data_IF_377084722326
#
_entry.id   IF_377084722326
#
_cell.length_a   1.000
_cell.length_b   1.000
_cell.length_c   1.000
_cell.angle_alpha   90.00
_cell.angle_beta   90.00
_cell.angle_gamma   90.00
#
_symmetry.space_group_name_H-M   'P 1'
#
loop_
_entity.id
_entity.type
_entity.pdbx_description
1 polymer ?
#
# COMPACT_ATOMS: atom_id res chain seq x y z
N UNK A 1 67.99 7.32 11.50
CA UNK A 1 67.24 6.43 10.30
C UNK A 1 65.85 5.92 11.52
N UNK A 2 64.69 6.15 11.24
CA UNK A 2 63.35 5.70 11.93
C UNK A 2 62.82 5.39 10.79
N UNK A 3 62.07 4.32 10.70
CA UNK A 3 60.97 3.79 9.88
C UNK A 3 59.74 4.35 9.81
N UNK A 4 59.29 5.78 8.87
CA UNK A 4 58.07 5.54 8.63
C UNK A 4 57.19 4.68 8.33
N UNK A 5 56.15 4.88 9.31
CA UNK A 5 54.59 4.18 9.33
C UNK A 5 53.54 3.96 7.82
N UNK A 6 53.57 3.49 6.82
CA UNK A 6 52.82 3.74 5.98
C UNK A 6 51.56 3.65 6.27
N UNK A 7 50.86 4.38 6.00
CA UNK A 7 49.45 4.19 6.90
C UNK A 7 48.99 3.49 5.61
N UNK A 8 47.77 2.25 5.47
CA UNK A 8 47.62 1.89 4.67
C UNK A 8 46.17 2.34 4.72
N UNK A 9 46.35 3.22 3.67
CA UNK A 9 44.29 4.08 3.44
C UNK A 9 43.64 2.98 2.21
N UNK A 10 43.14 1.75 2.52
CA UNK A 10 42.29 0.50 1.68
C UNK A 10 41.39 1.76 1.16
N UNK A 11 41.56 1.92 -0.50
CA UNK A 11 40.28 2.45 -1.26
C UNK A 11 38.67 2.36 -0.98
N UNK A 12 38.26 3.11 -0.03
CA UNK A 12 36.56 2.66 0.19
C UNK A 12 36.27 2.56 -1.20
N UNK A 13 35.82 0.78 -1.45
CA UNK A 13 34.70 0.62 -2.48
C UNK A 13 33.94 1.39 -2.86
N UNK A 14 34.33 1.92 -4.62
CA UNK A 14 32.93 2.62 -4.48
C UNK A 14 32.03 1.08 -5.37
N UNK A 15 31.27 1.07 -3.94
CA UNK A 15 30.13 0.15 -4.58
C UNK A 15 29.18 0.41 -5.43
N UNK A 16 29.30 0.52 -6.73
CA UNK A 16 28.80 0.22 -7.90
C UNK A 16 26.96 -0.46 -7.58
N UNK A 17 25.96 0.25 -6.97
CA UNK A 17 24.89 -0.21 -6.99
C UNK A 17 24.52 -1.46 -7.61
N UNK A 18 23.97 -2.35 -7.18
CA UNK A 18 23.32 -3.46 -7.82
C UNK A 18 22.30 -2.66 -9.31
N UNK A 19 22.80 -3.38 -10.35
CA UNK A 19 21.55 -3.09 -11.69
C UNK A 19 19.84 -2.87 -11.40
N UNK A 20 19.60 -4.00 -10.41
CA UNK A 20 18.35 -3.69 -9.60
C UNK A 20 18.12 -2.86 -8.99
N UNK A 21 19.09 -2.32 -7.96
CA UNK A 21 18.89 -1.05 -7.23
C UNK A 21 17.83 -0.03 -7.55
N UNK A 22 17.83 0.49 -8.64
CA UNK A 22 16.94 1.66 -8.85
C UNK A 22 15.51 1.12 -9.34
N UNK A 23 14.86 -0.09 -9.44
CA UNK A 23 13.97 -0.74 -9.45
C UNK A 23 13.03 -1.28 -8.24
N UNK A 24 14.18 -1.65 -7.35
CA UNK A 24 13.78 -1.65 -5.67
C UNK A 24 13.24 -0.37 -5.30
N UNK A 25 14.70 0.72 -5.65
CA UNK A 25 13.80 1.93 -4.60
C UNK A 25 12.55 2.55 -5.18
N UNK A 26 12.17 2.61 -6.30
CA UNK A 26 10.71 2.42 -6.63
C UNK A 26 9.79 1.81 -6.31
N UNK A 27 9.99 0.58 -5.64
CA UNK A 27 9.18 -0.26 -5.21
C UNK A 27 8.89 0.34 -3.99
N UNK A 28 10.17 0.26 -3.06
CA UNK A 28 10.04 1.03 -1.94
C UNK A 28 9.45 1.86 -1.87
N UNK A 29 9.62 3.06 -2.70
CA UNK A 29 8.99 4.26 -2.72
C UNK A 29 7.36 4.23 -2.52
N UNK A 30 7.15 3.48 -3.65
CA UNK A 30 5.13 2.95 -3.52
C UNK A 30 4.62 2.60 -2.27
N UNK A 31 5.96 1.64 -1.80
CA UNK A 31 5.11 1.08 -0.08
C UNK A 31 5.03 2.27 0.64
N UNK A 32 6.62 2.54 1.01
CA UNK A 32 6.58 3.75 1.90
C UNK A 32 5.36 5.14 1.32
N UNK A 33 5.17 5.48 0.70
CA UNK A 33 4.10 6.12 -0.03
C UNK A 33 3.01 5.49 0.79
N UNK A 34 2.47 4.51 0.74
CA UNK A 34 1.10 3.63 0.68
C UNK A 34 0.99 3.70 2.38
N UNK A 35 2.32 3.64 3.30
CA UNK A 35 2.33 3.60 4.60
C UNK A 35 1.93 4.72 5.21
N UNK A 36 2.76 5.78 4.92
CA UNK A 36 2.79 7.35 5.26
C UNK A 36 1.64 7.66 5.06
N UNK A 37 0.59 7.86 3.75
CA UNK A 37 -0.81 7.62 3.01
C UNK A 37 -1.97 7.00 4.67
N UNK A 38 -1.64 5.73 4.89
CA UNK A 38 -2.10 4.79 6.17
C UNK A 38 -2.55 5.12 6.89
N UNK A 39 -1.25 5.59 7.95
CA UNK A 39 -0.75 6.41 9.09
C UNK A 39 -1.30 7.74 9.18
N UNK A 40 -1.13 8.66 8.27
CA UNK A 40 -2.20 10.04 7.87
C UNK A 40 -3.96 9.41 8.24
N UNK A 41 -4.28 8.68 6.98
CA UNK A 41 -5.68 8.32 7.44
C UNK A 41 -6.16 7.62 8.98
N UNK A 42 -5.48 6.98 9.25
CA UNK A 42 -5.90 6.55 10.81
C UNK A 42 -5.49 7.83 12.40
N UNK A 43 -4.42 8.15 11.66
CA UNK A 43 -5.02 9.85 12.83
C UNK A 43 -5.91 10.54 12.42
N UNK A 44 -6.30 10.69 11.04
CA UNK A 44 -7.46 11.68 10.83
C UNK A 44 -9.12 10.91 11.23
N UNK A 45 -9.13 9.36 11.38
CA UNK A 45 -10.03 8.74 11.45
C UNK A 45 -10.16 8.78 13.58
N UNK A 46 -9.09 8.91 13.79
CA UNK A 46 -9.16 9.30 15.29
C UNK A 46 -9.76 10.40 15.68
N UNK A 47 -9.89 11.58 14.89
CA UNK A 47 -10.60 12.69 14.97
C UNK A 47 -12.26 12.59 14.91
N UNK A 48 -12.73 11.87 14.41
CA UNK A 48 -13.98 11.45 14.05
C UNK A 48 -14.53 10.64 14.45
N UNK A 49 -13.38 9.89 15.44
CA UNK A 49 -14.61 8.37 16.07
C UNK A 49 -15.06 9.06 17.59
N UNK A 50 -16.15 8.55 18.28
CA UNK A 50 -16.65 8.64 18.85
C UNK A 50 -16.48 8.28 20.66
N UNK A 51 -16.28 6.56 19.97
CA UNK A 51 -15.70 5.90 20.89
C UNK A 51 -14.07 5.91 21.54
N UNK A 52 -13.96 6.50 22.75
CA UNK A 52 -12.11 6.15 22.84
C UNK A 52 -11.75 4.92 22.86
N UNK A 53 -12.45 3.84 22.27
CA UNK A 53 -11.50 2.22 22.15
C UNK A 53 -10.68 2.31 20.63
N UNK A 54 -11.69 2.87 20.05
CA UNK A 54 -11.90 3.58 18.11
C UNK A 54 -10.98 4.50 18.46
N UNK A 55 -10.43 5.51 19.02
CA UNK A 55 -9.70 6.07 18.92
C UNK A 55 -8.12 5.52 19.36
N UNK A 56 -8.39 4.84 20.25
CA UNK A 56 -6.76 4.62 20.63
C UNK A 56 -6.43 3.10 19.54
N UNK A 57 -7.55 2.38 19.06
CA UNK A 57 -7.05 1.53 17.92
C UNK A 57 -6.68 2.39 16.63
N UNK A 58 -7.37 3.50 16.63
CA UNK A 58 -6.51 4.25 15.30
C UNK A 58 -5.06 4.65 15.05
N UNK A 59 -4.84 5.35 16.46
CA UNK A 59 -3.87 6.30 16.95
C UNK A 59 -2.61 4.89 16.88
N UNK A 60 -2.86 3.80 17.48
CA UNK A 60 -1.86 2.47 17.27
C UNK A 60 -2.01 1.99 16.12
N UNK A 61 -2.67 1.80 15.28
CA UNK A 61 -2.81 1.41 13.52
C UNK A 61 -2.08 2.77 12.94
N UNK A 62 -2.31 4.49 13.18
CA UNK A 62 -1.16 4.89 13.07
C UNK A 62 0.24 4.97 13.41
N UNK A 63 0.78 4.31 14.24
CA UNK A 63 1.72 4.60 14.82
C UNK A 63 2.53 3.12 14.05
N UNK A 64 1.96 2.07 14.14
CA UNK A 64 2.47 0.75 13.24
C UNK A 64 2.94 0.91 11.60
N UNK A 65 1.92 1.56 11.32
CA UNK A 65 1.91 2.47 9.47
C UNK A 65 3.36 3.03 9.66
N UNK A 66 3.48 4.09 10.30
CA UNK A 66 4.93 5.18 10.84
C UNK A 66 6.36 4.07 10.96
N UNK A 67 5.86 2.85 11.65
CA UNK A 67 6.60 1.85 12.01
C UNK A 67 7.10 1.25 10.41
N UNK A 68 6.32 0.86 9.94
CA UNK A 68 6.50 0.22 8.43
C UNK A 68 7.06 0.72 7.60
N UNK A 69 6.41 2.45 7.25
CA UNK A 69 7.16 3.22 6.32
C UNK A 69 9.01 3.38 7.11
N UNK A 70 9.14 3.22 7.89
CA UNK A 70 10.57 3.42 8.94
C UNK A 70 10.96 2.35 7.92
N UNK A 71 10.67 0.98 8.09
CA UNK A 71 11.26 -0.37 8.03
C UNK A 71 11.62 -0.32 6.51
N UNK A 72 10.66 0.14 5.66
CA UNK A 72 10.92 0.49 3.84
C UNK A 72 11.94 1.44 3.72
N UNK A 73 11.96 2.56 3.93
CA UNK A 73 13.05 3.31 4.30
C UNK A 73 15.12 2.68 4.74
N UNK A 74 14.39 1.98 5.84
CA UNK A 74 15.89 1.60 6.55
C UNK A 74 16.01 0.41 5.42
N UNK A 75 15.62 -0.33 4.64
CA UNK A 75 15.54 -1.28 3.49
C UNK A 75 16.05 -0.76 2.30
N UNK A 76 16.09 0.18 1.72
CA UNK A 76 16.51 0.90 1.35
C UNK A 76 18.00 1.90 0.71
N UNK A 77 18.26 1.62 2.70
CA UNK A 77 19.62 2.22 2.91
C UNK A 77 20.24 1.08 2.99
N UNK A 78 19.75 0.05 3.35
CA UNK A 78 21.09 -1.43 3.33
C UNK A 78 21.16 -1.41 2.03
N UNK A 79 20.55 -1.47 0.73
CA UNK A 79 21.14 -1.44 -0.50
C UNK A 79 21.29 -0.16 -1.52
N UNK A 80 22.05 0.86 -0.50
CA UNK A 80 22.49 2.22 -1.13
C UNK A 80 21.57 2.55 -1.28
N UNK A 81 20.58 3.00 -1.39
CA UNK A 81 18.99 4.05 -2.08
C UNK A 81 18.91 5.02 -0.98
N UNK A 82 18.33 6.06 -1.25
CA UNK A 82 17.37 6.93 -0.37
C UNK A 82 15.90 6.81 -0.94
N UNK A 83 15.01 6.24 -0.26
CA UNK A 83 13.58 6.13 -0.53
C UNK A 83 12.64 7.36 -0.22
N UNK A 84 12.61 7.93 -1.48
CA UNK A 84 11.75 9.22 -1.04
C UNK A 84 9.86 8.97 -1.33
N UNK A 85 9.28 9.65 -0.43
CA UNK A 85 7.69 9.32 -0.69
C UNK A 85 7.51 10.73 -1.37
N UNK A 86 5.98 10.32 -1.84
CA UNK A 86 5.19 11.40 -2.22
C UNK A 86 4.02 11.64 -2.00
N UNK A 87 3.15 11.59 -1.12
CA UNK A 87 1.66 11.43 -0.88
C UNK A 87 0.43 12.59 -1.67
N UNK A 88 1.48 13.09 -2.28
CA UNK A 88 0.36 14.22 -2.80
C UNK A 88 1.04 14.17 -4.14
N UNK A 89 1.40 12.72 -4.97
CA UNK A 89 1.62 11.86 -6.17
C UNK A 89 0.24 11.95 -6.76
N UNK A 90 -0.16 11.98 -7.85
CA UNK A 90 -1.78 11.95 -8.47
C UNK A 90 -2.68 10.81 -8.44
N UNK A 91 -2.18 9.67 -8.35
CA UNK A 91 -2.86 8.54 -7.46
C UNK A 91 -2.65 8.57 -6.05
N UNK A 92 -1.93 8.54 -5.09
CA UNK A 92 -2.18 8.76 -3.73
C UNK A 92 -2.86 9.79 -3.37
N UNK A 93 -2.70 11.09 -3.92
CA UNK A 93 -3.88 11.93 -3.72
C UNK A 93 -5.09 12.04 -3.89
N UNK A 94 -5.59 11.12 -4.80
CA UNK A 94 -6.82 10.74 -5.22
C UNK A 94 -7.48 9.99 -4.38
N UNK A 95 -6.88 8.81 -3.90
CA UNK A 95 -6.62 7.84 -2.78
C UNK A 95 -6.88 8.58 -1.29
N UNK A 96 -6.14 9.28 -1.22
CA UNK A 96 -6.20 10.08 0.59
C UNK A 96 -7.59 11.35 -0.03
N UNK A 97 -7.76 11.74 -1.08
CA UNK A 97 -9.24 12.51 -1.13
C UNK A 97 -10.41 11.39 -1.25
N UNK A 98 -10.46 11.07 -1.33
CA UNK A 98 -11.58 9.35 -1.33
C UNK A 98 -11.95 9.49 0.35
N UNK A 99 -10.91 8.73 0.73
CA UNK A 99 -10.91 8.45 2.19
C UNK A 99 -10.86 10.19 2.83
N UNK A 100 -10.88 11.35 3.00
CA UNK A 100 -10.86 12.90 3.35
C UNK A 100 -12.33 13.03 3.07
N UNK A 101 -12.95 12.40 1.78
CA UNK A 101 -14.66 13.19 1.83
C UNK A 101 -15.38 11.50 2.84
N UNK A 102 -14.84 10.93 3.19
CA UNK A 102 -15.55 10.06 4.10
C UNK A 102 -15.67 10.91 5.54
N UNK A 103 -14.04 11.44 5.44
CA UNK A 103 -14.15 12.12 6.65
C UNK A 103 -15.06 13.45 7.05
N UNK A 104 -15.01 14.39 6.05
CA UNK A 104 -16.02 15.28 5.97
C UNK A 104 -17.32 14.83 6.20
N UNK A 105 -17.97 14.17 5.75
CA UNK A 105 -18.91 13.55 6.44
C UNK A 105 -19.25 12.73 7.49
N UNK A 106 -18.36 12.48 8.57
CA UNK A 106 -17.68 11.61 9.63
C UNK A 106 -18.53 10.24 9.22
N UNK A 107 -18.23 9.80 8.58
CA UNK A 107 -18.07 8.48 7.96
C UNK A 107 -17.44 7.02 8.06
N UNK A 108 -17.54 6.88 9.36
CA UNK A 108 -16.56 6.07 10.05
C UNK A 108 -16.58 4.61 9.09
N UNK A 109 -17.78 3.98 8.88
CA UNK A 109 -17.87 2.88 8.32
C UNK A 109 -17.28 2.88 6.86
N UNK A 110 -17.42 4.32 6.03
CA UNK A 110 -16.48 4.73 4.91
C UNK A 110 -15.14 4.78 4.48
N UNK A 111 -14.77 5.41 5.78
CA UNK A 111 -13.31 5.13 6.38
C UNK A 111 -12.54 4.22 6.34
N UNK A 112 -13.34 3.24 7.00
CA UNK A 112 -12.71 1.87 7.32
C UNK A 112 -13.37 0.36 6.15
N UNK A 113 -13.90 1.10 5.07
CA UNK A 113 -14.05 0.09 3.87
C UNK A 113 -13.14 0.75 3.10
N UNK A 114 -12.49 2.43 3.04
CA UNK A 114 -11.35 2.90 1.91
C UNK A 114 -10.20 2.13 2.56
N UNK A 115 -9.78 2.54 3.42
CA UNK A 115 -8.50 1.73 4.41
C UNK A 115 -8.15 0.32 4.64
N UNK A 116 -9.06 0.12 5.43
CA UNK A 116 -8.83 -1.47 6.09
C UNK A 116 -9.56 -2.80 5.11
N UNK A 117 -10.31 -2.24 4.15
CA UNK A 117 -10.15 -2.63 3.07
C UNK A 117 -10.01 -3.24 1.88
N UNK A 118 -10.08 -1.73 0.73
CA UNK A 118 -9.89 -1.66 -0.22
C UNK A 118 -7.97 -1.25 -0.61
N UNK A 119 -7.47 -0.17 0.47
CA UNK A 119 -6.03 -0.13 0.38
C UNK A 119 -5.07 -1.19 1.13
N UNK A 120 -5.91 -1.76 2.10
CA UNK A 120 -5.28 -3.03 2.90
C UNK A 120 -5.05 -4.39 2.10
N UNK A 121 -5.92 -4.40 1.04
CA UNK A 121 -6.61 -5.53 0.01
C UNK A 121 -5.21 -5.63 -0.88
N UNK A 122 -5.25 -4.23 -1.18
CA UNK A 122 -3.59 -4.64 -2.44
C UNK A 122 -2.15 -4.65 -1.63
N UNK A 123 -2.45 -3.65 -0.20
CA UNK A 123 -0.95 -3.84 0.69
C UNK A 123 -0.64 -5.38 0.47
N UNK A 124 -1.58 -6.15 1.30
CA UNK A 124 -1.28 -7.54 1.39
C UNK A 124 -1.41 -8.48 0.40
N UNK A 125 -1.47 -8.11 -0.30
CA UNK A 125 -1.46 -8.70 -1.49
C UNK A 125 -0.34 -8.14 -2.28
N UNK A 126 0.00 -7.13 -2.34
CA UNK A 126 0.92 -6.47 -3.45
C UNK A 126 2.74 -6.44 -2.39
N UNK A 127 2.41 -6.90 -1.09
CA UNK A 127 3.71 -6.92 -0.39
C UNK A 127 3.62 -8.11 -0.24
N UNK A 128 3.15 -9.68 0.24
CA UNK A 128 3.25 -10.68 -0.07
C UNK A 128 3.74 -11.23 -1.57
N UNK A 129 3.30 -10.45 -2.51
CA UNK A 129 4.19 -11.19 -4.13
C UNK A 129 5.38 -10.27 -4.02
N UNK A 130 6.19 -9.39 -3.38
CA UNK A 130 6.91 -8.60 -3.50
C UNK A 130 8.06 -8.95 -2.57
N UNK A 131 7.53 -9.71 -1.19
CA UNK A 131 8.25 -10.70 -0.04
C UNK A 131 8.80 -11.62 -0.65
N UNK A 132 8.01 -12.54 -1.79
CA UNK A 132 8.29 -13.95 -2.40
C UNK A 132 9.79 -13.76 -3.63
N UNK A 133 10.24 -12.56 -3.63
CA UNK A 133 10.86 -12.28 -4.82
C UNK A 133 11.96 -11.55 -4.27
N UNK A 134 11.84 -10.92 -3.54
CA UNK A 134 12.96 -9.81 -3.10
C UNK A 134 13.81 -10.45 -2.15
N UNK A 135 15.26 -9.55 -2.04
CA UNK A 135 16.36 -10.68 -1.77
C UNK A 135 16.22 -10.41 -0.66
N UNK A 136 16.82 -10.96 0.47
CA UNK A 136 17.58 -11.25 1.59
C UNK A 136 16.57 -10.52 3.08
N UNK A 137 16.43 -9.48 3.37
CA UNK A 137 16.26 -8.67 4.29
C UNK A 137 14.92 -8.05 3.83
N UNK A 138 14.98 -7.86 2.94
CA UNK A 138 14.12 -6.80 1.67
C UNK A 138 13.04 -7.46 1.65
N UNK A 139 12.88 -8.62 1.03
CA UNK A 139 11.54 -9.93 0.92
C UNK A 139 11.11 -10.30 2.16
N UNK A 140 12.28 -10.08 3.20
CA UNK A 140 11.72 -10.83 4.34
C UNK A 140 10.74 -9.71 5.34
N UNK A 141 11.61 -8.22 5.23
CA UNK A 141 10.84 -6.95 5.55
C UNK A 141 8.88 -6.55 4.86
N UNK A 142 9.45 -7.69 3.98
CA UNK A 142 7.87 -7.04 2.64
C UNK A 142 6.68 -8.42 3.18
N UNK A 143 7.37 -9.51 3.56
CA UNK A 143 6.60 -10.83 3.49
C UNK A 143 6.19 -10.48 5.26
N UNK A 144 6.87 -9.93 6.07
CA UNK A 144 6.49 -9.50 7.75
C UNK A 144 5.03 -8.88 7.95
N UNK A 145 5.46 -7.47 6.70
CA UNK A 145 4.70 -6.71 7.00
C UNK A 145 3.29 -6.96 6.40
N UNK A 146 3.64 -7.73 5.33
CA UNK A 146 2.41 -8.46 4.71
C UNK A 146 1.13 -9.27 5.69
N UNK A 147 1.90 -9.56 6.44
CA UNK A 147 1.10 -10.49 7.82
C UNK A 147 0.52 -9.95 8.34
N UNK A 148 1.32 -8.92 9.13
CA UNK A 148 0.57 -7.39 9.78
C UNK A 148 -0.67 -6.72 9.04
N UNK A 149 -0.39 -6.42 8.15
CA UNK A 149 -1.92 -6.21 7.09
C UNK A 149 -3.03 -6.19 7.32
N UNK A 150 -2.79 -8.17 7.54
CA UNK A 150 -3.51 -9.58 7.27
C UNK A 150 -4.53 -8.74 8.24
N UNK A 151 -3.98 -9.02 10.28
CA UNK A 151 -4.61 -8.31 10.88
C UNK A 151 -5.39 -7.21 10.96
N UNK A 152 -5.26 -5.95 10.06
CA UNK A 152 -6.13 -4.71 10.15
C UNK A 152 -7.77 -5.21 9.40
N UNK A 153 -7.25 -5.69 8.18
CA UNK A 153 -8.73 -6.70 7.63
C UNK A 153 -9.23 -7.60 8.00
N UNK A 154 -8.75 -8.40 9.42
CA UNK A 154 -9.57 -9.10 10.29
C UNK A 154 -10.15 -7.88 11.41
N UNK A 155 -9.45 -7.05 11.51
CA UNK A 155 -10.31 -6.11 12.79
C UNK A 155 -11.66 -5.69 12.09
N UNK A 156 -11.69 -4.53 10.97
CA UNK A 156 -12.55 -4.06 10.44
C UNK A 156 -13.82 -5.24 9.38
N UNK A 157 -13.32 -6.50 9.63
CA UNK A 157 -14.20 -7.40 8.80
C UNK A 157 -15.35 -8.17 9.78
N UNK A 158 -15.12 -7.66 11.33
CA UNK A 158 -16.22 -7.94 12.67
C UNK A 158 -17.16 -6.65 12.45
N UNK A 159 -16.55 -5.29 12.51
CA UNK A 159 -17.63 -4.04 13.00
C UNK A 159 -18.47 -3.72 10.98
N UNK A 160 -17.65 -4.39 10.10
CA UNK A 160 -18.47 -4.19 8.73
C UNK A 160 -19.22 -5.41 8.70
N UNK A 161 -19.14 -6.05 8.92
CA UNK A 161 -20.38 -7.51 9.12
C UNK A 161 -21.60 -7.21 10.03
N UNK A 162 -20.95 -6.43 10.98
CA UNK A 162 -22.32 -6.14 12.06
C UNK A 162 -23.12 -4.72 10.96
N UNK A 163 -22.31 -4.18 10.59
CA UNK A 163 -22.96 -2.94 10.34
C UNK A 163 -24.09 -3.31 8.65
N UNK A 164 -23.16 -4.17 8.07
CA UNK A 164 -23.98 -4.88 6.72
C UNK A 164 -25.10 -5.85 7.40
N UNK A 165 -25.00 -6.18 8.16
CA UNK A 165 -26.49 -7.14 8.74
C UNK A 165 -27.68 -6.05 9.28
N UNK A 166 -27.02 -4.63 9.47
CA UNK A 166 -28.41 -3.76 9.61
C UNK A 166 -29.45 -3.85 8.77
N UNK A 167 -28.47 -3.55 7.17
CA UNK A 167 -29.16 -2.68 5.99
C UNK A 167 -28.09 -3.24 4.63
N UNK A 168 -28.35 -4.44 4.15
CA UNK A 168 -27.67 -5.15 3.55
C UNK A 168 -27.43 -3.90 1.72
N UNK A 169 -28.90 -3.30 1.33
CA UNK A 169 -28.52 -2.93 0.35
C UNK A 169 -27.78 -1.74 0.33
N UNK A 170 -28.09 -1.06 1.66
CA UNK A 170 -27.05 0.34 1.84
C UNK A 170 -26.17 0.18 1.96
N UNK A 171 -25.59 -0.81 2.75
CA UNK A 171 -24.02 -1.09 2.74
C UNK A 171 -23.27 -1.33 1.58
N UNK A 172 -23.96 -2.39 0.72
CA UNK A 172 -23.72 -2.97 -0.81
C UNK A 172 -23.59 -1.52 -1.47
N UNK A 173 -24.38 -0.55 -1.73
CA UNK A 173 -24.86 0.45 -1.95
C UNK A 173 -22.98 1.68 -1.94
N UNK A 174 -23.12 1.97 -0.66
CA UNK A 174 -22.13 2.08 -0.02
C UNK A 174 -20.73 1.87 -0.84
N UNK A 175 -20.50 0.51 -0.23
CA UNK A 175 -19.23 -0.36 -0.71
C UNK A 175 -18.94 -0.09 -2.53
N UNK A 176 -19.70 0.11 -3.12
CA UNK A 176 -19.66 -0.08 -4.58
C UNK A 176 -19.66 1.86 -4.85
N UNK A 177 -20.38 2.79 -4.16
CA UNK A 177 -19.79 4.41 -4.77
C UNK A 177 -18.30 4.27 -4.07
N UNK A 178 -17.90 3.77 -3.28
CA UNK A 178 -16.49 3.97 -2.58
C UNK A 178 -15.51 3.21 -3.72
N UNK A 179 -16.07 1.77 -4.40
CA UNK A 179 -15.19 1.23 -5.52
C UNK A 179 -15.40 2.05 -6.34
N UNK A 180 -15.92 3.01 -7.31
CA UNK A 180 -15.91 3.48 -8.17
C UNK A 180 -14.77 4.54 -8.11
N UNK A 181 -14.46 5.28 -7.22
CA UNK A 181 -13.03 5.98 -6.82
C UNK A 181 -12.17 5.16 -6.38
N UNK A 182 -12.00 4.29 -5.13
CA UNK A 182 -10.63 4.04 -4.84
C UNK A 182 -10.07 2.88 -5.66
N UNK A 183 -11.42 1.97 -5.92
CA UNK A 183 -10.42 0.86 -6.99
C UNK A 183 -10.31 1.05 -8.75
N UNK A 184 -11.02 2.14 -9.18
CA UNK A 184 -10.64 2.56 -10.32
C UNK A 184 -9.26 3.23 -10.17
N UNK A 185 -8.99 4.28 -9.12
CA UNK A 185 -7.44 4.82 -9.40
C UNK A 185 -6.43 4.09 -8.77
N UNK A 186 -6.52 2.20 -7.81
CA UNK A 186 -5.95 1.72 -7.81
C UNK A 186 -5.75 0.73 -8.89
N UNK A 187 -6.48 0.63 -10.14
CA UNK A 187 -6.34 -0.28 -11.42
C UNK A 187 -5.49 0.51 -12.03
N UNK A 188 -5.78 2.07 -12.18
CA UNK A 188 -5.46 3.12 -13.21
C UNK A 188 -3.49 2.85 -12.41
N UNK A 189 -3.09 2.95 -11.08
CA UNK A 189 -1.62 2.99 -10.78
C UNK A 189 -1.02 1.47 -10.95
N UNK A 190 -1.90 0.21 -11.33
CA UNK A 190 -1.09 -1.14 -11.80
C UNK A 190 -1.63 -1.22 -13.41
N UNK A 191 -2.49 0.06 -14.29
CA UNK A 191 -2.49 -0.89 -15.74
C UNK A 191 -1.09 -0.64 -16.53
N UNK A 192 -1.30 -1.30 -17.69
CA UNK A 192 -0.53 -1.72 -18.36
C UNK A 192 0.44 -0.48 -18.69
N UNK A 193 -0.22 0.79 -19.31
CA UNK A 193 -0.53 1.83 -19.94
C UNK A 193 -0.53 3.26 -18.74
N UNK A 194 0.92 3.55 -18.48
CA UNK A 194 0.53 5.28 -17.27
C UNK A 194 0.12 6.36 -18.59
N UNK A 195 -1.64 6.69 -18.75
CA UNK A 195 -1.78 7.37 -19.36
C UNK A 195 -1.77 8.66 -18.69
N UNK A 196 -1.33 8.44 -17.72
CA UNK A 196 -1.11 10.11 -16.72
C UNK A 196 0.29 10.27 -16.76
N UNK A 197 1.53 9.93 -17.41
CA UNK A 197 2.65 10.12 -17.84
C UNK A 197 3.11 9.49 -16.91
N UNK A 198 4.28 10.10 -15.93
CA UNK A 198 4.78 10.03 -14.35
C UNK A 198 3.95 9.89 -13.66
N UNK A 199 4.42 8.84 -12.52
CA UNK A 199 3.05 8.63 -11.60
C UNK A 199 3.88 9.39 -10.09
N UNK A 200 5.13 10.04 -10.24
CA UNK A 200 5.59 11.44 -9.39
C UNK A 200 6.08 10.61 -7.98
N UNK A 201 6.11 9.03 -7.95
CA UNK A 201 7.04 8.56 -6.96
C UNK A 201 7.64 8.11 -7.68
N UNK A 202 8.08 7.37 -8.52
CA UNK A 202 9.84 6.85 -8.91
C UNK A 202 10.11 7.53 -8.98
N UNK A 203 11.70 7.42 -9.03
CA UNK A 203 12.68 8.53 -8.81
C UNK A 203 13.03 8.81 -10.71
N UNK A 204 12.91 8.48 -11.28
CA UNK A 204 12.85 8.64 -12.93
C UNK A 204 11.72 8.50 -13.83
N UNK A 205 11.85 7.29 -14.48
CA UNK A 205 11.06 6.74 -15.36
C UNK A 205 9.96 5.79 -14.58
N UNK A 206 8.63 5.49 -14.75
CA UNK A 206 7.73 4.68 -14.59
C UNK A 206 8.62 3.34 -14.41
N UNK A 207 8.39 2.77 -13.27
CA UNK A 207 9.32 1.17 -13.08
C UNK A 207 8.66 -0.41 -13.46
N UNK A 208 6.95 0.19 -13.88
CA UNK A 208 6.38 -1.10 -14.68
C UNK A 208 7.29 -1.80 -15.78
N UNK A 209 7.85 -1.05 -16.46
CA UNK A 209 8.52 -1.69 -17.62
C UNK A 209 9.62 -2.51 -17.16
N UNK A 210 10.40 -2.39 -15.93
CA UNK A 210 11.10 -2.82 -15.34
C UNK A 210 11.13 -3.90 -14.46
N UNK A 211 9.61 -4.44 -14.31
CA UNK A 211 9.31 -4.92 -13.13
C UNK A 211 10.05 -6.19 -13.32
N UNK A 212 10.18 -6.61 -14.72
CA UNK A 212 10.37 -8.43 -14.70
C UNK A 212 11.84 -8.77 -14.73
N UNK A 213 13.05 -7.46 -14.61
CA UNK A 213 14.23 -7.94 -14.00
C UNK A 213 14.30 -8.11 -12.62
N UNK A 214 13.05 -7.72 -11.91
CA UNK A 214 13.12 -8.49 -10.24
C UNK A 214 12.25 -9.68 -10.37
N UNK A 215 11.34 -10.14 -11.21
CA UNK A 215 10.87 -11.46 -11.29
C UNK A 215 9.23 -10.95 -10.75
N UNK A 216 9.16 -9.69 -11.02
CA UNK A 216 7.50 -8.93 -11.07
C UNK A 216 6.62 -8.61 -12.55
N UNK A 217 5.27 -8.64 -12.47
CA UNK A 217 5.07 -7.76 -13.23
C UNK A 217 4.29 -7.26 -12.19
N UNK A 218 3.00 -5.93 -13.23
CA UNK A 218 2.08 -4.90 -12.92
C UNK A 218 1.00 -5.76 -13.62
N UNK A 219 0.97 -6.84 -14.26
CA UNK A 219 -0.38 -7.36 -14.41
C UNK A 219 -0.71 -8.73 -13.15
N UNK A 220 0.43 -9.49 -12.89
CA UNK A 220 0.40 -9.73 -11.44
C UNK A 220 0.46 -9.49 -10.25
N UNK A 221 0.93 -8.39 -10.10
CA UNK A 221 0.61 -7.67 -8.57
C UNK A 221 -0.83 -7.64 -9.16
N UNK A 222 -1.53 -6.69 -10.29
CA UNK A 222 -2.80 -5.99 -10.18
C UNK A 222 -3.61 -7.81 -9.99
N UNK A 223 -3.76 -8.59 -10.37
CA UNK A 223 -4.49 -9.53 -10.51
C UNK A 223 -4.39 -10.23 -9.09
N UNK A 224 -2.60 -10.16 -8.34
CA UNK A 224 -3.30 -10.66 -6.95
C UNK A 224 -4.24 -9.65 -6.01
N UNK A 225 -4.05 -8.69 -6.33
CA UNK A 225 -4.44 -7.92 -5.54
C UNK A 225 -6.17 -7.88 -5.85
N UNK A 226 -6.69 -7.74 -7.28
CA UNK A 226 -8.15 -7.81 -7.13
C UNK A 226 -8.09 -9.47 -6.44
N UNK A 227 -7.81 -10.29 -6.90
CA UNK A 227 -8.00 -11.81 -6.58
C UNK A 227 -8.34 -11.79 -4.87
N UNK A 228 -7.64 -10.47 -4.17
CA UNK A 228 -7.34 -10.25 -2.29
C UNK A 228 -8.80 -9.49 -2.07
N UNK A 229 -9.19 -8.69 -2.78
CA UNK A 229 -10.01 -7.96 -2.89
C UNK A 229 -11.07 -8.42 -2.72
N UNK A 230 -11.51 -9.29 -3.83
CA UNK A 230 -12.68 -9.87 -3.82
C UNK A 230 -12.87 -10.75 -2.81
N UNK A 231 -11.73 -11.53 -2.60
CA UNK A 231 -11.92 -12.37 -1.39
C UNK A 231 -12.48 -11.81 -0.05
N UNK A 232 -11.80 -10.62 0.29
CA UNK A 232 -12.23 -9.84 1.34
C UNK A 232 -13.94 -9.49 1.25
N UNK A 233 -14.35 -8.56 -0.12
CA UNK A 233 -15.63 -8.56 -0.36
C UNK A 233 -16.65 -10.09 0.18
N UNK A 234 -15.93 -10.87 -0.25
CA UNK A 234 -16.49 -12.06 -0.12
C UNK A 234 -16.80 -12.63 1.34
N UNK A 235 -16.17 -12.25 2.15
CA UNK A 235 -15.86 -12.61 3.67
C UNK A 235 -16.91 -11.63 4.26
N UNK A 236 -16.97 -10.55 3.35
CA UNK A 236 -17.87 -9.78 4.24
C UNK A 236 -19.49 -10.06 3.72
N UNK A 237 -19.80 -10.91 2.53
CA UNK A 237 -21.21 -11.55 2.52
C UNK A 237 -21.33 -10.57 1.42
N UNK A 238 -20.95 -9.87 0.27
CA UNK A 238 -21.59 -9.82 -0.54
C UNK A 238 -21.26 -10.98 -1.90
N UNK A 239 -22.53 -11.09 -2.45
CA UNK A 239 -22.27 -11.88 -3.68
C UNK A 239 -20.99 -11.70 -5.06
N UNK A 240 -20.74 -12.93 -5.03
CA UNK A 240 -18.74 -12.84 -6.10
C UNK A 240 -19.65 -12.57 -7.72
N UNK A 241 -21.09 -12.84 -7.57
CA UNK A 241 -21.39 -11.84 -9.30
C UNK A 241 -21.74 -10.81 -9.25
N UNK A 242 -22.02 -10.23 -8.12
CA UNK A 242 -22.03 -8.58 -7.92
C UNK A 242 -20.80 -7.83 -7.76
N UNK A 243 -19.41 -8.41 -6.94
CA UNK A 243 -18.23 -8.01 -7.12
C UNK A 243 -17.47 -8.19 -8.28
N UNK A 244 -17.75 -8.94 -9.01
CA UNK A 244 -17.28 -9.45 -10.67
C UNK A 244 -17.72 -8.36 -11.18
N UNK A 245 -19.06 -8.03 -11.30
CA UNK A 245 -19.42 -6.79 -12.36
C UNK A 245 -19.20 -6.12 -11.40
N UNK A 246 -18.37 -5.61 -10.79
CA UNK A 246 -18.06 -4.17 -10.31
C UNK A 246 -16.57 -4.47 -10.74
N UNK A 247 -15.53 -5.19 -10.76
CA UNK A 247 -14.09 -5.54 -11.35
C UNK A 247 -13.71 -5.58 -12.63
N UNK A 248 -15.34 -5.87 -13.01
CA UNK A 248 -14.91 -5.80 -14.69
C UNK A 248 -15.37 -4.27 -15.09
N UNK A 249 -15.56 -3.31 -14.42
CA UNK A 249 -15.70 -1.80 -14.73
C UNK A 249 -14.42 -1.04 -14.93
N UNK A 250 -13.03 -2.11 -14.22
CA UNK A 250 -12.18 -0.85 -13.47
C UNK A 250 -11.38 -1.17 -14.92
N UNK A 251 -10.47 -0.05 -15.25
CA UNK A 251 -9.46 0.38 -16.47
C UNK A 251 -8.46 -0.67 -16.05
N UNK A 252 -8.59 -1.15 -17.70
CA UNK A 252 -6.98 -1.84 -17.78
C UNK A 252 -5.85 -1.54 -18.64
#
# INVERSE_FOLDING_TARGET
MEPLIDVNCSPMECTSLSRSAPIWQDILAQAMTGELLAAMNYTSLSEICDDPAEVADALEHSECERGHAAVFAAEGRKIGVEVCNNVDAKHWKRLRDAFLRCITERDFIGCLIVQEIMLESFAVASYSRVGNVGPGSLGESFARIAAEEGEHVDHAMAILRAERARDVQRFDDKVYRLHLDVMTTLAQMLAKECKDGHCEVCHASCVKPSLFEVSLSAAELRGASLQQYLKTLDMLGIPGEVTLAWVAQLPV
#
